data_IF_099684201448
#
_entry.id   IF_099684201448
#
_cell.length_a   1.000
_cell.length_b   1.000
_cell.length_c   1.000
_cell.angle_alpha   90.00
_cell.angle_beta   90.00
_cell.angle_gamma   90.00
#
_symmetry.space_group_name_H-M   'P 1'
#
loop_
_entity.id
_entity.type
_entity.pdbx_description
1 polymer ?
#
# COMPACT_ATOMS: atom_id res chain seq x y z
N UNK A 1 -16.80 -19.94 -13.26
CA UNK A 1 -17.67 -18.99 -12.85
C UNK A 1 -18.95 -18.17 -13.55
N UNK A 2 -19.70 -18.72 -12.96
CA UNK A 2 -20.78 -17.66 -14.09
C UNK A 2 -21.04 -16.09 -13.83
N UNK A 3 -20.38 -15.92 -15.43
CA UNK A 3 -20.69 -14.55 -15.47
C UNK A 3 -21.33 -13.88 -15.26
N UNK A 4 -22.35 -13.17 -14.96
CA UNK A 4 -23.15 -12.16 -14.82
C UNK A 4 -23.26 -10.87 -15.74
N UNK A 5 -24.23 -10.70 -16.41
CA UNK A 5 -24.00 -9.97 -17.51
C UNK A 5 -24.64 -8.83 -17.18
N UNK A 6 -24.08 -7.53 -18.18
CA UNK A 6 -24.59 -6.35 -17.84
C UNK A 6 -26.05 -6.24 -18.01
N UNK A 7 -26.98 -6.95 -18.10
CA UNK A 7 -28.25 -6.78 -18.05
C UNK A 7 -28.74 -7.18 -16.40
N UNK A 8 -28.03 -7.85 -15.80
CA UNK A 8 -27.95 -7.63 -14.29
C UNK A 8 -27.82 -7.00 -13.45
N UNK A 9 -26.63 -5.85 -13.94
CA UNK A 9 -26.56 -4.77 -13.45
C UNK A 9 -27.85 -3.46 -13.34
N UNK A 10 -28.27 -3.68 -14.72
CA UNK A 10 -29.18 -2.65 -15.29
C UNK A 10 -30.64 -3.11 -14.31
N UNK A 11 -31.11 -3.81 -14.01
CA UNK A 11 -32.36 -3.91 -13.23
C UNK A 11 -32.20 -3.51 -11.58
N UNK A 12 -31.09 -3.30 -11.17
CA UNK A 12 -30.74 -3.02 -10.01
C UNK A 12 -30.82 -1.43 -9.72
N UNK A 13 -31.05 -0.81 -11.42
CA UNK A 13 -31.39 0.80 -11.17
C UNK A 13 -32.91 0.89 -10.73
N UNK A 14 -34.30 -0.04 -10.72
CA UNK A 14 -35.37 0.15 -10.61
C UNK A 14 -36.37 -0.69 -8.86
N UNK A 15 -35.60 -1.45 -8.05
CA UNK A 15 -35.90 -2.16 -7.21
C UNK A 15 -35.23 -1.72 -6.36
N UNK A 16 -36.18 -1.68 -5.22
CA UNK A 16 -34.82 -1.45 -4.32
C UNK A 16 -34.07 -2.80 -3.50
N UNK A 17 -33.13 -2.89 -3.99
CA UNK A 17 -32.07 -3.98 -3.69
C UNK A 17 -32.16 -4.19 -1.79
N UNK A 18 -32.45 -5.29 -1.38
CA UNK A 18 -32.60 -5.35 0.19
C UNK A 18 -31.26 -5.35 0.67
N UNK A 19 -30.70 -4.75 1.86
CA UNK A 19 -29.34 -4.92 2.42
C UNK A 19 -28.71 -6.33 2.50
N UNK A 20 -29.75 -7.28 2.60
CA UNK A 20 -29.64 -8.81 2.76
C UNK A 20 -28.73 -9.13 1.57
N UNK A 21 -29.71 -8.93 -0.20
CA UNK A 21 -28.87 -9.08 -0.71
C UNK A 21 -27.95 -8.46 -1.68
N UNK A 22 -28.03 -7.39 -1.46
CA UNK A 22 -26.68 -6.30 -1.39
C UNK A 22 -25.17 -7.23 -0.89
N UNK A 23 -25.34 -7.37 0.65
CA UNK A 23 -24.53 -8.28 1.30
C UNK A 23 -24.19 -9.42 0.67
N UNK A 24 -24.94 -10.45 0.24
CA UNK A 24 -24.88 -11.55 -0.36
C UNK A 24 -24.00 -11.15 -1.84
N UNK A 25 -24.23 -10.04 -2.64
CA UNK A 25 -23.33 -10.17 -4.27
C UNK A 25 -21.68 -9.42 -3.45
N UNK A 26 -21.98 -8.62 -2.66
CA UNK A 26 -20.26 -7.93 -2.13
C UNK A 26 -19.73 -9.20 -1.73
N UNK A 27 -20.38 -10.54 -0.80
CA UNK A 27 -19.77 -11.39 -0.49
C UNK A 27 -19.29 -12.77 -1.62
N UNK A 28 -19.91 -12.17 -2.83
CA UNK A 28 -19.63 -13.40 -4.06
C UNK A 28 -18.90 -12.57 -5.02
N UNK A 29 -18.68 -11.19 -4.70
CA UNK A 29 -17.15 -10.60 -5.77
C UNK A 29 -15.71 -10.84 -4.93
N UNK A 30 -15.86 -12.20 -5.35
CA UNK A 30 -13.93 -12.53 -5.19
C UNK A 30 -13.29 -12.42 -6.19
N UNK A 31 -11.86 -12.75 -5.43
CA UNK A 31 -10.70 -12.82 -6.26
C UNK A 31 -9.88 -14.00 -5.67
N UNK A 32 -8.99 -14.42 -6.69
CA UNK A 32 -8.19 -15.54 -5.41
C UNK A 32 -6.89 -15.10 -4.73
N UNK A 33 -6.65 -15.23 -3.77
CA UNK A 33 -5.23 -14.56 -3.28
C UNK A 33 -4.07 -15.72 -3.39
N UNK A 34 -2.85 -15.27 -3.19
CA UNK A 34 -1.72 -16.05 -3.72
C UNK A 34 -1.67 -17.35 -2.77
N UNK A 35 -2.54 -17.45 -1.73
CA UNK A 35 -2.27 -18.73 -0.98
C UNK A 35 -3.25 -19.86 -1.30
N UNK A 36 -4.00 -19.21 -2.86
CA UNK A 36 -5.02 -20.07 -3.36
C UNK A 36 -6.40 -19.44 -2.48
N UNK A 37 -6.34 -19.07 -1.81
CA UNK A 37 -8.12 -18.90 -1.12
C UNK A 37 -8.84 -17.68 -2.18
N UNK A 38 -10.26 -18.02 -1.97
CA UNK A 38 -10.65 -17.15 -2.54
C UNK A 38 -11.29 -15.94 -1.08
N UNK A 39 -10.98 -14.53 -1.83
CA UNK A 39 -11.40 -13.02 -1.32
C UNK A 39 -11.89 -12.56 -1.66
N UNK A 40 -13.16 -11.62 -0.79
CA UNK A 40 -14.12 -10.68 -1.11
C UNK A 40 -13.52 -9.64 -1.14
N UNK A 41 -12.86 -8.85 -1.38
CA UNK A 41 -12.70 -7.01 -0.60
C UNK A 41 -13.46 -6.31 -0.10
N UNK A 42 -15.04 -6.41 -0.34
CA UNK A 42 -15.92 -6.13 -0.09
C UNK A 42 -16.96 -6.34 1.52
N UNK A 43 -16.33 -7.68 1.41
CA UNK A 43 -16.74 -8.46 2.57
C UNK A 43 -15.57 -9.42 3.04
N UNK A 44 -14.78 -8.88 3.94
CA UNK A 44 -13.13 -9.40 3.95
C UNK A 44 -13.40 -10.09 5.13
N UNK A 45 -13.10 -11.28 5.33
CA UNK A 45 -12.62 -12.27 6.92
C UNK A 45 -10.84 -11.92 7.19
N UNK A 46 -11.04 -11.48 8.45
CA UNK A 46 -9.34 -11.30 8.86
C UNK A 46 -8.40 -12.14 9.00
N UNK A 47 -8.74 -13.58 8.56
CA UNK A 47 -7.86 -14.78 8.45
C UNK A 47 -7.21 -14.49 7.19
N UNK A 48 -7.11 -13.70 5.99
CA UNK A 48 -6.79 -13.23 4.70
C UNK A 48 -5.57 -12.62 4.87
N UNK A 49 -5.27 -11.86 5.69
CA UNK A 49 -4.66 -10.77 5.94
C UNK A 49 -3.86 -11.39 6.66
N UNK A 50 -2.41 -12.20 6.15
CA UNK A 50 -1.54 -12.95 6.71
C UNK A 50 -0.22 -11.94 6.21
N UNK A 51 0.83 -11.77 6.27
CA UNK A 51 2.14 -10.71 6.18
C UNK A 51 2.67 -10.99 4.38
N UNK A 52 2.35 -12.73 4.47
CA UNK A 52 2.59 -13.03 2.98
C UNK A 52 1.87 -12.80 2.03
N UNK A 53 0.60 -12.90 2.05
CA UNK A 53 -0.70 -12.03 1.02
C UNK A 53 -0.30 -10.39 1.17
N UNK A 54 -0.09 -10.26 2.37
CA UNK A 54 0.21 -8.33 1.96
C UNK A 54 1.44 -8.18 1.58
N UNK A 55 2.79 -8.88 1.77
CA UNK A 55 4.12 -8.86 0.85
C UNK A 55 3.53 -9.29 -0.74
N UNK A 56 2.43 -10.15 -1.19
CA UNK A 56 2.53 -10.05 -2.54
C UNK A 56 1.66 -8.86 -2.99
N UNK A 57 0.34 -9.15 -2.56
CA UNK A 57 -0.64 -7.81 -2.78
C UNK A 57 0.26 -6.36 -3.05
N UNK A 58 0.64 -5.93 -1.91
CA UNK A 58 1.78 -4.44 -2.15
C UNK A 58 2.68 -4.54 -3.17
N UNK A 59 3.59 -5.94 -3.18
CA UNK A 59 4.70 -5.39 -4.16
C UNK A 59 4.30 -5.60 -5.43
N UNK A 60 2.88 -5.73 -5.97
CA UNK A 60 2.04 -5.94 -7.48
C UNK A 60 1.27 -4.58 -7.38
N UNK A 61 1.46 -4.00 -6.24
CA UNK A 61 0.39 -2.67 -6.61
C UNK A 61 1.47 -1.71 -6.71
N UNK A 62 1.16 -1.36 -8.24
CA UNK A 62 1.98 -0.08 -8.74
C UNK A 62 0.99 1.29 -7.95
N UNK A 63 2.21 2.44 -7.55
CA UNK A 63 1.68 3.39 -6.98
C UNK A 63 1.52 4.62 -8.40
N UNK A 64 1.43 5.96 -8.13
CA UNK A 64 0.75 6.68 -8.90
C UNK A 64 0.36 6.69 -9.89
N UNK A 65 -1.19 5.91 -10.05
CA UNK A 65 -2.21 5.56 -10.66
C UNK A 65 -1.51 4.85 -11.70
N UNK A 66 -0.41 3.75 -11.71
CA UNK A 66 0.20 3.59 -12.99
C UNK A 66 0.86 4.42 -13.72
N UNK A 67 0.85 5.72 -13.84
CA UNK A 67 1.60 6.77 -14.62
C UNK A 67 3.19 7.40 -14.28
N UNK A 68 4.15 5.97 -13.87
CA UNK A 68 4.91 6.27 -13.66
C UNK A 68 6.38 5.26 -14.58
N UNK A 69 7.47 5.49 -14.88
CA UNK A 69 8.38 5.17 -16.01
C UNK A 69 9.05 3.82 -15.08
N UNK A 70 9.69 4.32 -14.11
CA UNK A 70 10.17 2.76 -13.61
C UNK A 70 9.08 2.22 -12.51
N UNK A 71 8.90 1.04 -12.28
CA UNK A 71 8.04 0.53 -11.88
C UNK A 71 8.18 0.58 -10.05
N UNK A 72 7.15 1.18 -9.10
CA UNK A 72 7.68 1.34 -8.23
C UNK A 72 6.26 0.84 -7.27
N UNK A 73 6.29 0.22 -6.20
CA UNK A 73 5.56 -0.66 -5.47
C UNK A 73 4.97 0.09 -4.36
N UNK A 74 3.74 -0.13 -3.88
CA UNK A 74 3.51 0.05 -2.08
C UNK A 74 4.11 -0.55 -1.28
N UNK A 75 4.86 -1.17 -1.51
CA UNK A 75 5.53 -2.22 -0.98
C UNK A 75 6.70 -1.25 -0.58
N UNK A 76 7.67 -1.20 -1.91
CA UNK A 76 8.62 -0.40 -1.81
C UNK A 76 8.34 0.99 -1.13
N UNK A 77 7.43 2.01 -1.18
CA UNK A 77 6.95 2.68 -0.68
C UNK A 77 6.98 2.77 0.86
N UNK A 78 5.98 1.46 1.45
CA UNK A 78 5.91 1.49 2.83
C UNK A 78 7.59 0.63 3.79
N UNK A 79 7.94 0.42 2.84
CA UNK A 79 9.76 0.12 3.87
C UNK A 79 10.33 1.44 4.08
N UNK A 80 10.57 2.35 2.38
CA UNK A 80 10.70 3.68 2.77
C UNK A 80 9.85 4.46 3.84
N UNK A 81 8.80 4.54 4.27
CA UNK A 81 7.86 4.97 5.11
C UNK A 81 8.49 4.92 6.81
N UNK A 82 8.86 3.71 6.98
CA UNK A 82 9.05 2.52 7.92
C UNK A 82 11.01 3.35 8.40
N UNK A 83 11.50 3.09 7.40
CA UNK A 83 12.55 4.08 7.39
C UNK A 83 12.78 5.19 8.46
N UNK A 84 11.58 6.11 7.69
CA UNK A 84 11.92 7.59 8.02
C UNK A 84 10.87 7.83 9.37
N UNK A 85 10.54 6.33 10.19
CA UNK A 85 9.72 6.22 11.49
C UNK A 85 10.95 6.68 13.02
N UNK A 86 12.08 7.14 12.58
CA UNK A 86 12.85 7.46 14.12
C UNK A 86 13.23 6.30 15.13
N UNK A 87 13.63 5.30 14.23
CA UNK A 87 14.26 3.71 14.83
C UNK A 87 13.02 3.37 16.04
N UNK A 88 11.68 4.01 15.74
CA UNK A 88 10.61 3.39 17.12
C UNK A 88 10.11 2.08 16.11
N UNK A 89 10.14 0.90 16.81
CA UNK A 89 9.69 -0.54 16.31
C UNK A 89 8.28 -0.41 16.14
N UNK A 90 7.34 0.23 17.53
CA UNK A 90 5.69 0.60 17.19
C UNK A 90 5.75 1.04 16.10
N UNK A 91 6.23 2.42 15.73
CA UNK A 91 5.61 3.18 14.84
C UNK A 91 6.30 2.65 13.11
N UNK A 92 7.04 1.76 13.42
CA UNK A 92 7.59 1.01 12.18
C UNK A 92 6.54 -0.24 12.10
N UNK A 93 6.26 -0.94 12.85
CA UNK A 93 5.31 -1.86 12.61
C UNK A 93 3.95 -1.56 11.90
N UNK A 94 3.26 -0.06 12.83
CA UNK A 94 2.90 0.76 11.56
C UNK A 94 2.39 0.95 10.55
N UNK A 95 4.25 1.42 10.18
CA UNK A 95 4.24 2.76 8.57
C UNK A 95 4.21 1.07 7.76
N UNK A 96 5.18 -0.05 7.96
CA UNK A 96 4.87 -1.11 6.88
C UNK A 96 3.76 -1.71 6.68
N UNK A 97 2.60 -1.71 7.17
CA UNK A 97 1.37 -2.24 7.49
C UNK A 97 0.00 -0.84 7.02
N UNK A 98 0.29 0.41 7.02
CA UNK A 98 -0.15 1.67 6.54
C UNK A 98 -1.21 1.74 5.41
N UNK A 99 -0.98 1.12 4.34
CA UNK A 99 -1.76 1.12 2.98
C UNK A 99 -1.81 -0.70 3.10
N UNK A 100 -1.32 -1.12 3.91
CA UNK A 100 -1.32 -2.19 3.52
C UNK A 100 -3.18 -3.39 2.89
N UNK A 101 -4.38 -2.60 3.31
CA UNK A 101 -5.17 -2.71 2.52
C UNK A 101 -5.21 -2.69 0.85
N UNK A 102 -4.10 -1.68 0.54
CA UNK A 102 -4.08 -1.38 -1.13
C UNK A 102 -3.69 -2.72 -1.66
N UNK A 103 -3.15 -4.26 -1.16
CA UNK A 103 -2.78 -5.40 -2.06
C UNK A 103 -4.19 -6.37 -1.73
N UNK A 104 -5.37 -5.89 -1.42
CA UNK A 104 -6.68 -6.65 -1.29
C UNK A 104 -7.32 -6.53 -2.63
N UNK A 105 -7.39 -6.34 -3.58
CA UNK A 105 -8.34 -6.03 -4.75
C UNK A 105 -8.37 -4.59 -4.91
N UNK A 106 -8.58 -3.86 -4.09
CA UNK A 106 -8.66 -2.10 -3.78
C UNK A 106 -7.18 -1.43 -3.93
N UNK A 107 -6.85 -1.47 -5.36
CA UNK A 107 -5.36 -1.12 -5.04
C UNK A 107 -5.20 0.21 -4.51
N UNK A 108 -3.87 1.24 -5.08
CA UNK A 108 -3.63 2.72 -4.59
C UNK A 108 -4.39 3.48 -5.41
N UNK A 109 -5.26 4.62 -4.67
CA UNK A 109 -6.22 5.68 -5.39
C UNK A 109 -5.72 7.00 -5.21
N UNK A 110 -5.09 7.53 -6.20
CA UNK A 110 -4.44 8.60 -6.24
C UNK A 110 -5.58 9.79 -5.53
N UNK A 111 -5.32 10.40 -4.44
CA UNK A 111 -6.08 11.27 -3.57
C UNK A 111 -6.80 12.19 -4.25
N UNK A 112 -6.62 13.23 -5.40
CA UNK A 112 -7.84 13.74 -6.16
C UNK A 112 -9.13 12.64 -6.18
N UNK A 113 -8.47 11.58 -6.44
CA UNK A 113 -9.94 10.27 -6.78
C UNK A 113 -11.13 10.11 -5.66
N UNK A 114 -10.31 10.09 -4.83
CA UNK A 114 -10.79 9.56 -3.19
C UNK A 114 -11.97 10.23 -2.96
N UNK A 115 -12.30 11.07 -3.17
CA UNK A 115 -13.95 11.97 -3.03
C UNK A 115 -15.13 11.76 -3.94
N UNK A 116 -14.85 10.95 -4.84
CA UNK A 116 -15.86 10.42 -5.69
C UNK A 116 -15.83 8.69 -5.52
N UNK A 117 -15.42 8.07 -5.27
CA UNK A 117 -14.87 6.79 -4.80
C UNK A 117 -15.65 6.16 -3.59
N UNK A 118 -16.48 6.90 -2.42
CA UNK A 118 -16.88 6.52 -1.43
C UNK A 118 -16.74 4.81 -0.90
N UNK A 119 -17.47 4.46 -1.79
CA UNK A 119 -18.18 2.96 -0.96
C UNK A 119 -16.30 2.37 -1.28
N UNK A 120 -15.60 2.30 -2.23
CA UNK A 120 -14.67 2.01 -2.18
C UNK A 120 -13.52 2.26 -0.85
N UNK A 121 -13.67 3.39 -1.07
CA UNK A 121 -12.68 3.82 0.18
C UNK A 121 -13.02 3.55 1.71
N UNK A 122 -14.47 3.26 1.92
CA UNK A 122 -15.26 2.80 2.67
C UNK A 122 -14.74 1.33 3.22
N UNK A 123 -14.18 0.61 1.91
CA UNK A 123 -14.07 -0.53 2.07
C UNK A 123 -12.62 -0.65 2.23
N UNK A 124 -11.62 -0.31 1.87
CA UNK A 124 -10.48 -0.17 2.32
C UNK A 124 -9.98 0.46 3.49
N UNK A 125 -10.78 1.59 4.11
CA UNK A 125 -10.84 2.14 5.62
C UNK A 125 -11.65 0.34 6.50
N UNK A 126 -12.66 -0.30 6.28
CA UNK A 126 -12.37 -1.45 6.80
C UNK A 126 -11.64 -2.47 6.95
N UNK A 127 -10.94 -2.57 5.85
CA UNK A 127 -9.70 -3.75 5.61
C UNK A 127 -8.56 -2.85 6.84
N UNK A 128 -8.28 -2.30 6.58
CA UNK A 128 -7.38 -1.32 7.32
C UNK A 128 -7.67 -1.67 9.07
N UNK A 129 -8.67 -1.06 9.20
CA UNK A 129 -8.92 -1.34 10.89
C UNK A 129 -8.78 -3.59 11.10
N UNK A 130 -8.89 -4.24 10.49
CA UNK A 130 -9.46 -5.42 10.50
C UNK A 130 -7.61 -5.78 10.61
N UNK A 131 -7.11 -5.01 9.47
CA UNK A 131 -5.36 -5.72 9.84
C UNK A 131 -4.65 -4.97 11.01
N UNK A 132 -5.00 -3.65 11.27
CA UNK A 132 -4.83 -2.64 12.41
C UNK A 132 -4.72 -3.77 13.52
N UNK A 133 -6.44 -4.24 13.68
CA UNK A 133 -6.52 -4.90 15.05
C UNK A 133 -5.50 -6.49 15.21
N UNK A 134 -5.46 -7.04 14.02
CA UNK A 134 -4.88 -8.27 13.38
C UNK A 134 -3.60 -8.27 14.06
N UNK A 135 -2.78 -7.25 13.65
CA UNK A 135 -1.23 -6.82 14.17
C UNK A 135 -0.82 -6.26 15.60
N UNK A 136 -2.11 -5.59 16.54
CA UNK A 136 -2.27 -5.02 17.60
C UNK A 136 -1.40 -3.29 17.14
N UNK A 137 -1.78 -2.92 16.45
CA UNK A 137 -1.33 -1.78 15.60
C UNK A 137 -2.68 -0.24 16.25
N UNK A 138 -2.20 0.51 17.02
CA UNK A 138 -2.92 1.74 17.48
C UNK A 138 -3.07 2.33 16.35
N UNK A 139 -4.09 2.99 16.07
CA UNK A 139 -4.81 4.19 14.93
C UNK A 139 -4.33 5.35 15.48
N UNK A 140 -3.69 5.60 16.42
CA UNK A 140 -3.13 6.93 17.23
C UNK A 140 -1.78 7.07 16.70
N UNK A 141 -1.28 6.07 16.03
CA UNK A 141 0.61 5.71 15.60
C UNK A 141 0.09 6.97 14.22
N UNK A 142 -1.30 6.70 13.30
CA UNK A 142 -1.16 7.08 12.22
C UNK A 142 -0.67 8.86 12.46
N UNK A 143 -0.60 9.52 13.38
CA UNK A 143 -0.16 10.91 13.39
C UNK A 143 1.32 11.00 13.50
N UNK A 144 1.96 10.02 13.65
CA UNK A 144 3.32 9.79 13.58
C UNK A 144 3.99 9.14 12.27
N UNK A 145 2.83 8.50 11.66
CA UNK A 145 3.69 7.97 10.55
C UNK A 145 3.02 8.83 9.11
N UNK A 146 1.81 9.54 9.36
CA UNK A 146 1.35 10.35 8.07
C UNK A 146 2.36 11.63 7.23
N UNK A 147 3.27 11.96 8.76
CA UNK A 147 4.20 12.74 7.76
C UNK A 147 5.31 12.73 6.76
N UNK A 148 5.64 11.26 7.42
CA UNK A 148 7.21 10.61 7.15
C UNK A 148 6.44 9.92 5.69
N UNK A 149 5.24 9.88 5.67
CA UNK A 149 4.49 9.27 3.86
C UNK A 149 4.45 10.39 3.21
N UNK A 150 4.21 11.66 3.68
CA UNK A 150 4.52 13.00 2.52
C UNK A 150 6.00 13.09 2.67
N UNK A 151 6.64 12.81 3.76
CA UNK A 151 8.35 12.85 3.22
C UNK A 151 8.51 11.90 1.77
N UNK A 152 8.16 10.40 2.36
CA UNK A 152 8.50 9.63 0.96
C UNK A 152 7.65 9.87 0.01
N UNK A 153 6.58 10.65 -0.12
CA UNK A 153 6.17 11.09 -1.69
C UNK A 153 6.82 11.94 -2.30
N UNK A 154 7.68 12.83 -1.14
CA UNK A 154 8.58 13.71 -2.07
C UNK A 154 10.06 13.32 -2.62
N UNK A 155 10.04 12.45 -1.81
CA UNK A 155 11.66 11.60 -2.41
C UNK A 155 11.26 10.81 -3.33
N UNK A 156 10.12 10.41 -3.57
CA UNK A 156 9.84 9.20 -4.98
C UNK A 156 9.29 10.20 -6.27
N UNK A 157 8.29 11.67 -5.80
CA UNK A 157 8.69 12.30 -6.48
C UNK A 157 10.37 13.24 -7.17
N UNK A 158 10.69 13.07 -6.43
CA UNK A 158 12.47 13.92 -6.60
C UNK A 158 12.71 12.43 -8.03
N UNK A 159 12.71 11.47 -7.55
CA UNK A 159 13.83 10.58 -8.25
C UNK A 159 12.87 9.44 -9.46
N UNK A 160 12.01 9.59 -8.81
CA UNK A 160 11.43 8.77 -10.04
C UNK A 160 10.67 9.55 -10.93
N UNK A 161 10.18 10.64 -11.20
CA UNK A 161 9.06 11.41 -11.65
C UNK A 161 10.18 12.60 -12.60
N UNK A 162 9.22 13.25 -13.34
CA UNK A 162 10.20 14.45 -14.71
C UNK A 162 9.79 15.50 -13.15
N UNK A 163 10.17 16.73 -13.58
CA UNK A 163 10.18 17.71 -12.77
C UNK A 163 8.79 18.19 -13.24
N UNK A 164 8.00 19.10 -12.59
CA UNK A 164 7.17 20.14 -13.60
C UNK A 164 6.72 21.42 -12.87
N UNK A 165 6.05 22.39 -13.24
CA UNK A 165 6.39 23.51 -12.94
C UNK A 165 5.21 23.64 -11.39
N UNK A 166 3.94 22.35 -11.76
CA UNK A 166 3.24 22.34 -10.78
C UNK A 166 3.54 21.28 -9.82
N UNK A 167 4.63 20.66 -9.40
CA UNK A 167 5.03 19.28 -8.96
C UNK A 167 5.42 19.50 -7.74
N UNK A 168 5.75 20.41 -6.99
CA UNK A 168 6.01 19.90 -5.71
C UNK A 168 6.02 21.39 -4.50
N UNK A 169 4.82 22.08 -5.02
CA UNK A 169 4.90 23.61 -4.43
C UNK A 169 4.54 23.12 -2.57
N UNK A 170 3.66 22.25 -2.12
CA UNK A 170 2.74 21.84 -1.19
C UNK A 170 3.46 20.56 -0.76
N UNK A 171 4.68 20.11 -1.02
CA UNK A 171 5.62 19.34 -0.17
C UNK A 171 6.73 19.55 0.66
N UNK A 172 7.29 18.61 1.60
CA UNK A 172 8.53 19.20 2.18
C UNK A 172 9.67 18.64 1.55
N UNK A 173 10.69 19.78 1.64
CA UNK A 173 11.99 19.14 0.78
C UNK A 173 12.51 17.53 1.36
N UNK A 174 12.72 17.14 0.41
CA UNK A 174 13.07 15.70 -0.10
C UNK A 174 14.33 15.68 1.11
N UNK A 175 14.46 14.49 2.07
CA UNK A 175 16.35 14.03 2.20
C UNK A 175 17.03 13.64 1.43
N UNK A 176 18.26 14.03 1.36
CA UNK A 176 19.29 13.79 0.15
C UNK A 176 20.44 13.18 0.45
N UNK A 177 19.98 11.98 1.49
CA UNK A 177 20.54 11.42 2.16
C UNK A 177 20.19 9.38 1.67
N UNK A 178 18.74 9.60 0.74
CA UNK A 178 18.35 8.60 0.42
C UNK A 178 17.76 8.80 -0.59
N UNK A 179 18.30 7.68 -1.67
CA UNK A 179 17.95 7.93 -3.18
C UNK A 179 17.06 6.37 -3.32
N UNK A 180 16.25 6.50 -4.54
CA UNK A 180 15.33 5.88 -4.91
C UNK A 180 15.58 4.79 -5.79
N UNK A 181 15.84 3.61 -5.81
CA UNK A 181 15.62 2.78 -7.44
C UNK A 181 14.70 1.82 -7.24
N UNK A 182 13.89 1.71 -8.28
CA UNK A 182 12.93 0.95 -8.71
C UNK A 182 13.10 -0.37 -8.23
N UNK A 183 12.73 -1.28 -7.70
CA UNK A 183 12.81 -2.93 -7.77
C UNK A 183 11.43 -3.37 -8.59
N UNK A 184 11.56 -4.31 -9.23
CA UNK A 184 10.86 -5.61 -9.73
C UNK A 184 10.08 -6.15 -8.32
N UNK A 185 8.87 -6.21 -8.86
CA UNK A 185 7.65 -7.19 -7.70
C UNK A 185 8.47 -7.96 -7.03
N UNK A 186 9.35 -8.62 -7.51
CA UNK A 186 9.89 -10.10 -6.85
C UNK A 186 10.60 -9.01 -5.71
N UNK A 187 11.37 -8.57 -6.25
CA UNK A 187 12.44 -7.74 -5.25
C UNK A 187 12.42 -6.83 -4.07
N UNK A 188 10.82 -6.45 -4.90
CA UNK A 188 10.40 -5.51 -3.81
C UNK A 188 9.49 -6.27 -2.72
N UNK A 189 9.03 -7.30 -2.87
CA UNK A 189 8.66 -8.40 -1.70
C UNK A 189 9.77 -8.87 -0.90
N UNK A 190 10.90 -9.38 -1.03
CA UNK A 190 12.41 -9.19 -0.90
C UNK A 190 12.12 -8.67 0.04
N UNK A 191 12.17 -7.41 -0.20
CA UNK A 191 12.66 -6.10 0.26
C UNK A 191 11.51 -6.46 2.10
N UNK A 192 10.36 -6.24 1.03
CA UNK A 192 9.67 -6.02 2.22
C UNK A 192 9.49 -7.36 3.37
N UNK A 193 9.28 -8.22 2.89
CA UNK A 193 9.82 -9.61 3.75
C UNK A 193 10.68 -9.46 5.10
N UNK A 194 11.74 -9.15 4.32
CA UNK A 194 13.30 -8.49 4.81
C UNK A 194 12.71 -7.92 6.26
N UNK A 195 12.17 -6.28 5.89
CA UNK A 195 11.47 -5.38 6.53
C UNK A 195 10.52 -5.91 7.82
N UNK A 196 9.19 -6.56 7.52
CA UNK A 196 8.34 -7.62 8.38
C UNK A 196 9.45 -8.59 9.07
N UNK A 197 10.06 -9.00 8.85
CA UNK A 197 11.07 -10.02 9.98
C UNK A 197 11.65 -9.39 10.72
N UNK A 198 12.31 -8.58 9.92
CA UNK A 198 13.21 -6.99 11.34
C UNK A 198 12.42 -6.40 12.15
N UNK A 199 11.19 -6.17 11.95
CA UNK A 199 10.25 -5.32 13.36
C UNK A 199 10.07 -6.50 14.07
N UNK A 200 9.18 -7.14 12.84
CA UNK A 200 7.83 -8.04 13.44
C UNK A 200 8.44 -9.27 14.26
N UNK A 201 9.61 -9.74 13.76
CA UNK A 201 10.06 -11.10 14.59
C UNK A 201 11.10 -10.95 15.32
N UNK A 202 12.27 -10.08 14.57
CA UNK A 202 13.37 -10.09 15.39
C UNK A 202 13.46 -8.84 16.42
N UNK A 203 12.23 -8.00 16.19
CA UNK A 203 12.33 -6.73 17.37
C UNK A 203 13.23 -5.44 17.44
N UNK A 204 13.94 -5.31 15.82
CA UNK A 204 15.35 -4.63 15.34
C UNK A 204 14.22 -3.42 14.44
N UNK A 205 15.22 -1.99 14.85
CA UNK A 205 14.67 -0.94 14.08
C UNK A 205 14.88 -1.60 12.75
N UNK A 206 13.94 -0.57 11.86
CA UNK A 206 14.68 -0.18 9.93
C UNK A 206 15.38 1.05 10.19
N UNK A 207 16.75 1.15 10.55
CA UNK A 207 17.73 2.09 10.83
C UNK A 207 17.96 2.34 9.21
N UNK A 208 18.25 3.73 8.89
CA UNK A 208 19.14 4.12 7.08
C UNK A 208 20.18 2.87 7.13
N UNK A 209 20.87 2.93 7.92
CA UNK A 209 22.26 1.98 7.71
C UNK A 209 21.85 0.70 7.28
N UNK A 210 20.69 0.16 7.27
CA UNK A 210 19.99 -1.22 7.51
C UNK A 210 19.33 -0.68 5.72
N UNK A 211 18.58 0.03 5.41
CA UNK A 211 17.59 0.28 4.22
C UNK A 211 19.14 0.74 3.13
N UNK A 212 20.00 1.04 3.42
CA UNK A 212 20.86 1.66 2.51
C UNK A 212 21.56 0.19 2.52
N UNK A 213 21.84 -0.27 2.98
CA UNK A 213 22.21 -1.69 2.71
C UNK A 213 21.68 -2.96 2.02
N UNK A 214 20.50 -2.70 1.81
CA UNK A 214 19.70 -3.29 1.15
C UNK A 214 19.97 -3.26 -0.47
N UNK A 215 18.71 -3.75 -1.23
CA UNK A 215 18.86 -3.13 -2.35
C UNK A 215 17.67 -2.48 -2.66
N UNK A 216 17.53 -1.39 -3.83
CA UNK A 216 16.08 -0.60 -3.93
C UNK A 216 16.30 0.96 -3.65
N UNK A 217 17.49 1.53 -2.61
CA UNK A 217 17.70 2.69 -1.92
C UNK A 217 19.38 2.87 -1.77
N UNK A 218 20.01 4.20 -2.02
CA UNK A 218 21.46 4.23 -2.22
C UNK A 218 21.51 5.70 -1.17
N UNK A 219 22.82 5.82 -1.29
CA UNK A 219 23.33 7.42 -0.58
C UNK A 219 23.80 8.24 -1.20
N UNK A 220 23.93 7.79 -2.46
CA UNK A 220 23.79 8.78 -3.60
C UNK A 220 22.99 8.40 -4.99
N UNK A 221 22.80 9.64 -5.67
CA UNK A 221 21.40 9.45 -6.68
C UNK A 221 21.96 8.27 -7.76
N UNK A 222 21.26 8.26 -8.66
CA UNK A 222 21.76 6.57 -9.54
C UNK A 222 22.21 8.36 -10.79
N UNK A 223 23.19 7.40 -11.38
CA UNK A 223 24.27 8.48 -12.30
C UNK A 223 23.06 7.96 -13.44
N UNK A 224 22.33 9.36 -14.27
CA UNK A 224 21.59 8.93 -14.87
C UNK A 224 21.15 7.78 -16.20
N UNK A 225 20.35 7.31 -15.86
CA UNK A 225 20.04 6.36 -17.49
C UNK A 225 19.06 7.08 -17.93
N UNK A 226 19.78 8.20 -18.58
CA UNK A 226 19.34 9.40 -19.85
C UNK A 226 17.72 8.81 -20.77
#
# INVERSE_FOLDING_TARGET
MKHMSPADIGELSNGSVTTEALQAMLAEATIQLEDGKMFAPFAPHPEAFTLENISTGLSNCCRYGMQIKPFYSVAQHSVLVAALCENDIKVQKFALLHDAEEGFGLPDIPTPFKPFLKSLIDAQHHMSRMIFKRYGLSASLKKRVKPQDIVALAMEKRDLKKSAKEYLTDLPAAPIDIFIHSLQPTEAGKLFDSAVDRVFVQGQPITKEWILAGPGFSSEPMENAA
#
